data_IF_266203021341
#
_entry.id   IF_266203021341
#
_cell.length_a   1.000
_cell.length_b   1.000
_cell.length_c   1.000
_cell.angle_alpha   90.00
_cell.angle_beta   90.00
_cell.angle_gamma   90.00
#
_symmetry.space_group_name_H-M   'P 1'
#
loop_
_entity.id
_entity.type
_entity.pdbx_description
1 polymer ?
#
# COMPACT_ATOMS: atom_id res chain seq x y z
N UNK A 1 -4.43 -11.16 -8.72
CA UNK A 1 -4.22 -9.85 -8.77
C UNK A 1 -2.81 -9.57 -9.45
N UNK A 2 -2.72 -8.88 -10.02
CA UNK A 2 -1.23 -8.16 -10.58
C UNK A 2 -0.53 -7.25 -9.54
N UNK A 3 0.67 -7.21 -9.68
CA UNK A 3 1.48 -6.35 -8.76
C UNK A 3 0.92 -4.43 -9.59
N UNK A 4 0.53 -4.05 -8.32
CA UNK A 4 0.53 -3.04 -8.71
C UNK A 4 1.01 -1.90 -8.17
N UNK A 5 1.41 -0.20 -8.49
CA UNK A 5 2.08 0.81 -7.90
C UNK A 5 0.82 1.50 -7.64
N UNK A 6 0.69 2.56 -6.48
CA UNK A 6 -0.22 3.43 -6.40
C UNK A 6 0.43 4.37 -5.64
N UNK A 7 0.03 5.36 -6.49
CA UNK A 7 0.84 6.81 -6.07
C UNK A 7 -0.20 8.02 -5.67
N UNK A 8 -0.54 8.85 -5.15
CA UNK A 8 -1.12 10.18 -4.52
C UNK A 8 -0.31 11.33 -3.91
N UNK A 9 -1.16 12.27 -4.13
CA UNK A 9 -0.57 13.08 -3.05
C UNK A 9 -1.54 13.75 -1.83
N UNK A 10 -1.22 13.51 -0.53
CA UNK A 10 -2.42 14.64 -0.07
C UNK A 10 -2.28 15.83 -0.01
N UNK A 11 -3.02 16.71 0.71
CA UNK A 11 -3.19 17.89 1.48
C UNK A 11 -2.13 18.17 2.66
N UNK A 12 -1.35 19.26 2.63
CA UNK A 12 -0.22 19.47 3.49
C UNK A 12 -1.35 18.73 5.07
N UNK A 13 -1.95 19.38 4.85
CA UNK A 13 -2.42 19.50 6.95
C UNK A 13 -2.92 17.77 6.90
N UNK A 14 -2.91 16.96 6.10
CA UNK A 14 -3.72 15.50 6.11
C UNK A 14 -2.87 14.58 5.84
N UNK A 15 -1.62 15.54 5.73
CA UNK A 15 -0.25 14.18 5.43
C UNK A 15 -0.24 12.80 6.64
N UNK A 16 -0.32 13.85 7.85
CA UNK A 16 -0.02 12.94 9.00
C UNK A 16 -1.20 12.10 9.39
N UNK A 17 -2.24 12.12 9.47
CA UNK A 17 -3.34 11.62 9.35
C UNK A 17 -3.55 10.41 7.89
N UNK A 18 -2.91 10.63 7.54
CA UNK A 18 -2.69 9.41 6.32
C UNK A 18 -1.68 8.93 6.37
N UNK A 19 -0.59 8.91 7.33
CA UNK A 19 0.23 8.26 7.47
C UNK A 19 0.09 7.12 9.18
N UNK A 20 -0.64 8.13 9.31
CA UNK A 20 -1.41 7.05 10.50
C UNK A 20 -1.98 6.54 10.68
N UNK A 21 -3.08 5.92 8.92
CA UNK A 21 -4.26 5.11 8.32
C UNK A 21 -3.65 3.97 7.66
N UNK A 22 -2.16 4.60 7.17
CA UNK A 22 -1.50 3.61 6.49
C UNK A 22 -0.86 2.77 7.92
N UNK A 23 -0.12 3.24 8.55
CA UNK A 23 0.68 2.32 9.57
C UNK A 23 -0.42 1.48 10.61
N UNK A 24 -1.44 1.72 10.66
CA UNK A 24 -2.44 0.87 11.08
C UNK A 24 -2.93 -0.43 10.03
N UNK A 25 -2.88 -0.02 8.71
CA UNK A 25 -2.47 -1.27 7.87
C UNK A 25 -1.79 -2.01 7.66
N UNK A 26 -0.28 -1.78 8.03
CA UNK A 26 0.75 -2.33 8.44
C UNK A 26 0.52 -3.10 9.73
N UNK A 27 0.04 -2.63 11.03
CA UNK A 27 -0.20 -3.31 11.95
C UNK A 27 -0.83 -4.40 11.80
N UNK A 28 -2.04 -4.32 11.12
CA UNK A 28 -2.76 -5.39 11.08
C UNK A 28 -2.20 -6.80 10.24
N UNK A 29 -1.82 -5.83 8.93
CA UNK A 29 -1.26 -7.18 7.87
C UNK A 29 -0.32 -7.80 8.95
N UNK A 30 1.13 -7.08 9.65
CA UNK A 30 1.82 -7.55 10.17
C UNK A 30 1.60 -8.97 11.28
N UNK A 31 0.49 -9.15 11.77
CA UNK A 31 -0.11 -9.72 12.95
C UNK A 31 -1.07 -10.61 11.82
N UNK A 32 -1.31 -10.87 10.83
CA UNK A 32 -1.56 -11.75 10.24
C UNK A 32 -1.27 -13.20 9.66
N UNK A 33 0.19 -12.98 9.69
CA UNK A 33 0.94 -13.98 8.82
C UNK A 33 1.23 -14.18 7.51
N UNK A 34 1.43 -15.05 6.72
CA UNK A 34 1.50 -15.04 5.27
C UNK A 34 0.11 -14.67 4.59
N UNK A 35 0.58 -13.52 3.91
CA UNK A 35 -0.97 -13.05 2.85
C UNK A 35 -0.96 -13.47 1.59
N UNK A 36 0.56 -14.01 1.12
CA UNK A 36 0.61 -14.11 0.01
C UNK A 36 0.97 -13.23 -1.23
N UNK A 37 1.16 -11.60 -0.63
CA UNK A 37 1.87 -11.01 -1.27
C UNK A 37 2.73 -9.94 -0.17
N UNK A 38 3.57 -9.02 -1.33
CA UNK A 38 4.59 -8.26 -0.40
C UNK A 38 4.11 -6.69 -0.68
N UNK A 39 3.73 -6.07 0.39
CA UNK A 39 3.32 -4.65 0.61
C UNK A 39 4.15 -3.72 0.59
N UNK A 40 4.68 -2.83 0.66
CA UNK A 40 5.60 -1.81 0.96
C UNK A 40 4.86 -0.29 0.57
N UNK A 41 4.85 0.31 1.66
CA UNK A 41 4.66 2.23 1.45
C UNK A 41 5.55 3.14 1.59
N UNK A 42 5.65 4.47 1.38
CA UNK A 42 6.62 4.70 1.16
C UNK A 42 5.95 6.68 1.21
N UNK A 43 6.30 7.59 2.25
CA UNK A 43 5.99 8.84 2.08
C UNK A 43 7.52 9.20 1.40
N UNK A 44 7.57 10.34 0.57
CA UNK A 44 8.16 10.87 -0.18
C UNK A 44 8.92 12.35 0.80
N UNK A 45 9.68 12.41 -0.09
CA UNK A 45 10.71 13.93 0.75
C UNK A 45 9.98 14.99 0.82
N UNK A 46 8.71 15.52 -0.15
CA UNK A 46 8.35 16.54 -0.02
C UNK A 46 7.21 16.43 1.24
N UNK A 47 7.11 15.51 1.81
CA UNK A 47 5.92 15.26 3.14
C UNK A 47 4.86 14.82 2.43
N UNK A 48 4.34 14.89 1.68
CA UNK A 48 2.63 15.36 1.27
C UNK A 48 2.47 13.97 0.20
N UNK A 49 3.46 13.38 -1.00
CA UNK A 49 3.30 12.11 -1.70
C UNK A 49 4.02 10.96 -0.96
N UNK A 50 3.04 10.29 -1.45
CA UNK A 50 2.95 8.49 -1.01
C UNK A 50 3.03 7.63 -2.15
N UNK A 51 3.60 6.53 -1.73
CA UNK A 51 3.68 5.65 -2.88
C UNK A 51 3.69 4.51 -2.11
N UNK A 52 2.62 3.18 -2.73
CA UNK A 52 2.33 2.17 -2.33
C UNK A 52 2.83 0.92 -3.65
N UNK A 53 3.57 0.07 -3.21
CA UNK A 53 3.80 -1.13 -4.15
C UNK A 53 3.19 -2.38 -3.11
N UNK A 54 2.33 -3.22 -4.20
CA UNK A 54 1.58 -4.40 -3.95
C UNK A 54 2.91 -5.41 -4.83
N UNK A 55 3.26 -6.53 -4.47
CA UNK A 55 3.72 -7.76 -5.34
C UNK A 55 2.95 -8.99 -4.43
N UNK A 56 2.31 -9.72 -5.40
CA UNK A 56 2.02 -10.95 -5.09
C UNK A 56 3.01 -12.11 -5.57
N UNK A 57 3.16 -13.25 -4.71
CA UNK A 57 4.24 -13.56 -4.64
C UNK A 57 4.21 -15.20 -5.02
N UNK A 58 2.89 -15.54 -5.17
CA UNK A 58 2.54 -16.81 -4.59
C UNK A 58 1.04 -17.13 -4.92
N UNK A 59 1.23 -18.49 -4.77
CA UNK A 59 0.29 -19.41 -4.55
C UNK A 59 -0.34 -19.49 -3.66
N UNK A 60 -0.39 -19.22 -2.44
CA UNK A 60 -0.66 -19.14 -1.01
C UNK A 60 -1.54 -18.24 -0.70
N UNK A 61 -1.47 -17.07 -0.86
CA UNK A 61 -2.43 -16.16 -0.59
C UNK A 61 -3.67 -16.41 -0.33
N UNK A 62 -4.43 -16.30 0.54
CA UNK A 62 -5.67 -16.07 0.97
C UNK A 62 -6.44 -15.30 1.43
N UNK A 63 -5.88 -13.97 1.59
CA UNK A 63 -6.38 -12.37 2.17
C UNK A 63 -6.01 -11.51 1.20
N UNK A 64 -7.18 -11.09 0.38
CA UNK A 64 -7.41 -9.90 0.08
C UNK A 64 -7.35 -8.98 0.82
N UNK A 65 -6.39 -7.82 0.20
CA UNK A 65 -6.19 -6.06 1.01
C UNK A 65 -7.07 -5.81 0.80
N UNK A 66 -8.01 -5.99 0.24
CA UNK A 66 -9.68 -5.19 0.35
C UNK A 66 -10.55 -5.97 1.35
N UNK A 67 -9.87 -6.88 1.54
CA UNK A 67 -11.06 -7.24 2.51
C UNK A 67 -10.21 -6.84 4.32
N UNK A 68 -9.28 -6.47 4.17
CA UNK A 68 -8.23 -5.99 5.69
C UNK A 68 -9.22 -4.76 6.00
N UNK A 69 -9.72 -4.74 7.82
CA UNK A 69 -10.81 -3.69 7.88
C UNK A 69 -9.47 -2.32 8.16
N UNK A 70 -8.50 -2.19 8.55
CA UNK A 70 -7.49 -1.44 8.72
C UNK A 70 -7.41 -0.52 6.82
N UNK A 71 -7.28 -1.23 5.71
CA UNK A 71 -7.01 -1.17 4.58
C UNK A 71 -8.65 -0.51 4.26
N UNK A 72 -9.46 -0.73 4.90
CA UNK A 72 -11.03 -0.24 4.41
C UNK A 72 -11.15 1.09 4.67
N UNK A 73 -10.72 1.28 5.93
CA UNK A 73 -10.78 2.38 6.56
C UNK A 73 -9.41 3.45 6.25
N UNK A 74 -8.20 2.62 5.75
CA UNK A 74 -7.38 4.02 4.49
C UNK A 74 -8.19 4.30 3.02
N UNK A 75 -8.92 3.53 2.53
CA UNK A 75 -9.03 4.19 1.20
C UNK A 75 -10.64 4.81 1.79
N UNK A 76 -11.21 4.86 2.63
CA UNK A 76 -12.84 5.21 2.81
C UNK A 76 -12.73 6.67 2.01
N UNK A 77 -11.86 7.54 2.80
CA UNK A 77 -11.63 8.37 2.54
C UNK A 77 -10.69 9.48 1.95
N UNK A 78 -10.08 8.86 1.31
CA UNK A 78 -8.50 9.13 0.20
C UNK A 78 -8.82 10.32 -0.42
N UNK A 79 -9.58 10.04 -1.13
CA UNK A 79 -9.74 11.00 -1.89
C UNK A 79 -9.89 12.61 -1.60
N UNK A 80 -10.95 12.37 -0.31
CA UNK A 80 -10.84 13.86 0.03
C UNK A 80 -9.64 14.24 0.68
N UNK A 81 -8.78 13.65 0.96
CA UNK A 81 -7.22 13.62 1.97
C UNK A 81 -6.55 14.18 1.28
N UNK A 82 -6.36 13.94 -0.43
CA UNK A 82 -5.65 14.06 -1.68
C UNK A 82 -5.71 15.48 -2.21
N UNK A 83 -5.19 16.08 -2.82
CA UNK A 83 -4.56 17.03 -3.74
C UNK A 83 -4.63 16.79 -4.85
N UNK A 84 -3.67 15.16 -5.17
CA UNK A 84 -3.80 14.60 -6.41
C UNK A 84 -4.87 12.90 -5.89
N UNK A 85 -5.58 12.67 -6.18
CA UNK A 85 -5.87 11.71 -6.22
C UNK A 85 -5.22 10.06 -6.26
N UNK A 86 -5.57 8.91 -5.86
CA UNK A 86 -4.64 8.09 -6.01
C UNK A 86 -4.74 7.65 -7.66
N UNK A 87 -3.65 6.91 -7.98
CA UNK A 87 -3.61 6.43 -9.36
C UNK A 87 -2.69 5.21 -9.23
N UNK A 88 -3.25 3.78 -9.76
CA UNK A 88 -3.13 2.95 -9.11
C UNK A 88 -2.24 2.14 -10.70
N UNK A 89 -1.11 1.47 -10.75
CA UNK A 89 -0.85 1.22 -12.03
C UNK A 89 0.10 -0.34 -11.89
N UNK A 90 -0.87 -0.93 -12.78
CA UNK A 90 -0.37 -2.61 -12.62
C UNK A 90 1.14 -2.30 -13.10
N UNK A 91 1.91 -3.24 -13.02
CA UNK A 91 3.18 -3.95 -13.01
C UNK A 91 3.90 -5.51 -13.23
N UNK A 92 5.43 -5.10 -13.47
CA UNK A 92 5.38 -6.30 -13.64
C UNK A 92 7.10 -6.48 -13.27
N UNK A 93 7.46 -7.27 -12.01
CA UNK A 93 8.62 -6.90 -11.32
C UNK A 93 9.63 -7.94 -12.39
N UNK A 94 10.36 -6.74 -12.63
CA UNK A 94 12.32 -7.44 -13.54
C UNK A 94 12.88 -7.39 -12.96
N UNK A 95 12.93 -7.54 -11.42
CA UNK A 95 14.10 -7.83 -10.85
C UNK A 95 13.73 -6.86 -9.17
N UNK A 96 14.70 -8.20 -8.55
CA UNK A 96 14.39 -8.03 -7.13
C UNK A 96 15.36 -8.50 -6.22
N UNK A 97 16.00 -7.79 -5.25
CA UNK A 97 17.35 -8.54 -4.41
C UNK A 97 16.85 -7.45 -3.18
N UNK A 98 16.78 -8.43 -2.10
CA UNK A 98 16.85 -8.36 -0.70
C UNK A 98 15.57 -8.15 0.14
N UNK A 99 14.25 -8.68 -1.13
CA UNK A 99 12.60 -8.15 -0.95
C UNK A 99 12.22 -9.47 -0.45
N UNK A 100 12.52 -10.55 -0.40
CA UNK A 100 12.41 -11.88 -0.12
C UNK A 100 11.16 -12.38 -1.60
N UNK A 101 11.58 -11.78 -2.46
CA UNK A 101 10.59 -12.04 -3.62
C UNK A 101 11.35 -13.12 -4.50
N UNK A 102 10.73 -14.67 -4.06
CA UNK A 102 11.93 -15.35 -4.42
C UNK A 102 10.41 -16.12 -5.56
N UNK A 103 11.38 -16.28 -7.02
CA UNK A 103 10.86 -17.02 -8.16
C UNK A 103 10.17 -17.92 -7.49
#
# INVERSE_FOLDING_TARGET
MPNVVVRYKTKPERADENQALVEKVFAELNGMGDTGFSYMSMRLEDGVSFVHVVVEHGSGGTVSLADVPAFQAFTADIAERCDEPPVATGGRVVGSHGFGLDP
#
